data_IF_439903624579
#
_entry.id   IF_439903624579
#
_cell.length_a   1.000
_cell.length_b   1.000
_cell.length_c   1.000
_cell.angle_alpha   90.00
_cell.angle_beta   90.00
_cell.angle_gamma   90.00
#
_symmetry.space_group_name_H-M   'P 1'
#
loop_
_entity.id
_entity.type
_entity.pdbx_description
1 polymer ?
#
# COMPACT_ATOMS: atom_id res chain seq x y z
N UNK A 1 -6.31 -9.90 -9.21
CA UNK A 1 -6.73 -10.07 -10.19
C UNK A 1 -6.18 -11.35 -10.93
N UNK A 2 -6.78 -12.64 -11.20
CA UNK A 2 -6.04 -14.17 -11.11
C UNK A 2 -5.47 -14.40 -12.99
N UNK A 3 -4.51 -13.47 -13.77
CA UNK A 3 -3.99 -13.36 -15.08
C UNK A 3 -2.32 -14.12 -14.35
N UNK A 4 -2.78 -15.00 -15.83
CA UNK A 4 -1.24 -15.93 -16.11
C UNK A 4 -0.08 -15.13 -16.50
N UNK A 5 -0.34 -13.72 -17.19
CA UNK A 5 0.63 -12.72 -17.74
C UNK A 5 -0.21 -11.41 -17.44
N UNK A 6 1.07 -10.51 -17.01
CA UNK A 6 0.64 -8.99 -17.10
C UNK A 6 0.70 -8.63 -18.53
N UNK A 7 1.72 -8.99 -19.53
CA UNK A 7 1.45 -8.85 -20.95
C UNK A 7 2.29 -9.52 -21.75
N UNK A 8 1.62 -9.44 -22.44
CA UNK A 8 2.08 -10.76 -23.63
C UNK A 8 3.55 -10.40 -24.56
N UNK A 9 4.05 -11.60 -24.48
CA UNK A 9 5.95 -11.13 -25.20
C UNK A 9 6.02 -10.28 -24.32
N UNK A 10 6.17 -10.13 -23.05
CA UNK A 10 7.24 -9.74 -22.34
C UNK A 10 8.59 -10.48 -22.76
N UNK A 11 10.03 -9.88 -22.33
CA UNK A 11 11.37 -9.97 -22.37
C UNK A 11 11.51 -10.53 -21.34
N UNK A 12 11.12 -9.59 -20.04
CA UNK A 12 11.47 -10.12 -19.30
C UNK A 12 10.56 -9.63 -17.94
N UNK A 13 10.76 -10.39 -16.89
CA UNK A 13 9.35 -10.00 -15.70
C UNK A 13 9.22 -8.72 -15.06
N UNK A 14 10.70 -7.66 -15.03
CA UNK A 14 11.02 -5.97 -15.30
C UNK A 14 9.99 -5.53 -16.28
N UNK A 15 10.11 -5.95 -17.74
CA UNK A 15 9.33 -5.36 -18.49
C UNK A 15 8.37 -5.38 -18.69
N UNK A 16 7.62 -6.74 -18.09
CA UNK A 16 6.19 -7.26 -17.91
C UNK A 16 5.34 -5.96 -16.52
N UNK A 17 6.13 -6.09 -15.53
CA UNK A 17 5.68 -4.79 -15.03
C UNK A 17 5.77 -3.70 -15.28
N UNK A 18 6.70 -3.13 -15.62
CA UNK A 18 6.66 -1.77 -15.93
C UNK A 18 5.73 -1.54 -17.50
N UNK A 19 5.91 -2.41 -18.67
CA UNK A 19 4.59 -2.74 -19.49
C UNK A 19 2.94 -2.44 -19.09
N UNK A 20 2.75 -3.03 -18.45
CA UNK A 20 1.22 -3.59 -17.46
C UNK A 20 1.44 -2.03 -17.11
N UNK A 21 2.01 -1.65 -15.79
CA UNK A 21 1.68 -0.56 -15.26
C UNK A 21 1.67 1.13 -16.25
N UNK A 22 2.61 0.85 -16.92
CA UNK A 22 2.50 1.81 -17.90
C UNK A 22 1.31 2.08 -18.96
N UNK A 23 0.77 0.84 -19.39
CA UNK A 23 -0.37 1.17 -20.15
C UNK A 23 -2.22 0.62 -19.52
N UNK A 24 -1.94 0.51 -18.08
CA UNK A 24 -2.72 0.23 -17.24
C UNK A 24 -3.79 1.19 -17.19
N UNK A 25 -5.45 0.83 -17.53
CA UNK A 25 -6.08 2.20 -17.45
C UNK A 25 -6.92 2.35 -16.10
N UNK A 26 -6.96 1.15 -15.63
CA UNK A 26 -7.78 0.98 -14.35
C UNK A 26 -6.55 1.66 -13.39
N UNK A 27 -6.81 2.54 -12.38
CA UNK A 27 -6.15 3.06 -11.41
C UNK A 27 -6.05 2.40 -10.07
N UNK A 28 -6.57 1.25 -9.71
CA UNK A 28 -6.92 0.43 -9.04
C UNK A 28 -5.98 -0.67 -9.14
N UNK A 29 -5.84 -0.90 -10.34
CA UNK A 29 -4.32 -2.20 -11.11
C UNK A 29 -3.07 -1.56 -10.90
N UNK A 30 -3.27 -0.05 -11.40
CA UNK A 30 -2.23 0.64 -11.22
C UNK A 30 -1.42 0.55 -9.71
N UNK A 31 -2.61 0.97 -9.11
CA UNK A 31 -2.07 1.31 -7.73
C UNK A 31 -1.94 0.05 -7.05
N UNK A 32 -2.45 -0.99 -7.37
CA UNK A 32 -1.43 -2.56 -6.73
C UNK A 32 -0.57 -2.59 -6.86
N UNK A 33 0.08 -2.17 -7.98
CA UNK A 33 1.31 -2.56 -8.37
C UNK A 33 2.25 -1.68 -7.62
N UNK A 34 1.77 -0.47 -7.63
CA UNK A 34 2.50 0.49 -6.97
C UNK A 34 2.59 -0.86 -5.12
N UNK A 35 1.54 -0.29 -4.58
CA UNK A 35 1.60 -1.05 -3.25
C UNK A 35 2.57 -2.15 -3.00
N UNK A 36 2.40 -3.14 -3.98
CA UNK A 36 3.43 -4.32 -3.96
C UNK A 36 4.87 -3.85 -4.25
N UNK A 37 5.40 -3.41 -4.98
CA UNK A 37 6.67 -2.23 -5.21
C UNK A 37 6.95 -2.20 -3.68
N UNK A 38 6.20 -1.37 -3.12
CA UNK A 38 6.49 -0.63 -1.90
C UNK A 38 6.11 -1.50 -0.45
N UNK A 39 5.92 -2.11 -0.67
CA UNK A 39 5.74 -3.56 0.71
C UNK A 39 6.74 -4.23 0.16
N UNK A 40 7.37 -4.68 -1.07
CA UNK A 40 8.48 -5.01 -1.27
C UNK A 40 9.95 -4.27 -0.60
N UNK A 41 9.45 -2.79 -0.70
CA UNK A 41 11.05 -1.75 -0.62
C UNK A 41 10.64 -1.81 0.89
N UNK A 42 9.35 -1.69 2.12
CA UNK A 42 9.61 -1.44 3.34
C UNK A 42 9.42 -3.19 4.16
N UNK A 43 9.05 -4.18 3.51
CA UNK A 43 9.06 -5.22 4.37
C UNK A 43 10.36 -6.10 3.98
N UNK A 44 10.83 -6.15 2.85
CA UNK A 44 11.68 -7.13 2.55
C UNK A 44 13.25 -6.18 2.40
N UNK A 45 13.51 -5.17 2.65
CA UNK A 45 14.63 -4.65 1.92
C UNK A 45 14.71 -3.68 3.48
N UNK A 46 14.08 -3.25 4.46
CA UNK A 46 14.53 -2.24 5.46
C UNK A 46 14.71 -2.91 6.32
N UNK A 47 14.37 -4.55 6.71
CA UNK A 47 15.00 -5.69 7.52
C UNK A 47 16.30 -6.60 7.11
N UNK A 48 16.45 -6.45 5.58
CA UNK A 48 17.61 -6.94 5.34
C UNK A 48 18.85 -7.15 4.86
N UNK A 49 19.55 -6.99 6.04
CA UNK A 49 21.31 -6.45 6.62
C UNK A 49 22.06 -7.23 5.15
N UNK A 50 21.98 -7.54 4.84
CA UNK A 50 22.38 -8.43 3.04
C UNK A 50 22.18 -7.51 2.43
N UNK A 51 20.79 -7.18 1.91
CA UNK A 51 20.52 -6.31 0.86
C UNK A 51 20.95 -5.19 0.93
N UNK A 52 20.85 -4.48 2.39
CA UNK A 52 21.34 -3.14 2.37
C UNK A 52 22.97 -2.99 2.06
N UNK A 53 23.65 -3.84 2.37
CA UNK A 53 25.38 -3.61 1.93
C UNK A 53 25.43 -4.20 0.98
N UNK A 54 25.17 -5.09 0.26
CA UNK A 54 25.66 -5.69 -1.06
C UNK A 54 24.82 -5.24 -2.71
N UNK A 55 24.41 -3.57 -2.16
CA UNK A 55 23.47 -2.84 -3.15
C UNK A 55 23.58 -1.70 -3.31
N UNK A 56 23.70 -1.06 -4.31
CA UNK A 56 23.95 0.62 -4.18
C UNK A 56 22.07 0.89 -3.99
N UNK A 57 22.02 2.02 -3.64
CA UNK A 57 20.93 2.41 -3.22
C UNK A 57 20.34 4.14 -3.46
N UNK A 58 19.93 4.69 -4.31
CA UNK A 58 19.56 6.61 -4.15
C UNK A 58 18.98 6.62 -3.11
N UNK A 59 18.14 6.01 -2.67
CA UNK A 59 17.00 6.21 -1.84
C UNK A 59 16.71 5.45 -0.45
N UNK A 60 16.65 5.53 0.39
CA UNK A 60 16.33 4.46 1.68
C UNK A 60 14.75 4.54 1.55
N UNK A 61 14.12 3.57 2.12
CA UNK A 61 12.92 3.03 1.84
C UNK A 61 12.16 4.02 2.60
N UNK A 62 12.19 4.42 3.69
CA UNK A 62 11.45 5.58 4.54
C UNK A 62 11.64 6.90 3.43
N UNK A 63 12.53 7.17 3.35
CA UNK A 63 12.41 8.68 2.45
C UNK A 63 11.63 8.60 0.92
N UNK A 64 11.46 6.91 0.20
CA UNK A 64 10.95 6.44 -0.92
C UNK A 64 9.94 6.72 -0.74
N UNK A 65 9.37 6.25 0.51
CA UNK A 65 7.81 6.24 1.33
C UNK A 65 7.37 7.49 1.38
N UNK A 66 8.01 8.65 1.44
CA UNK A 66 7.95 9.85 1.69
C UNK A 66 7.89 10.67 0.58
N UNK A 67 8.60 10.10 -0.48
CA UNK A 67 8.41 10.92 -1.93
C UNK A 67 7.50 10.14 -2.44
N UNK A 68 7.10 8.99 -2.31
CA UNK A 68 5.74 8.48 -2.76
C UNK A 68 4.40 9.33 -2.52
N UNK A 69 4.27 9.57 -1.18
CA UNK A 69 2.93 10.37 -0.73
C UNK A 69 3.07 11.58 -1.07
N UNK A 70 4.68 12.41 -1.02
CA UNK A 70 4.99 13.54 -1.57
C UNK A 70 4.11 13.87 -2.95
N UNK A 71 4.29 12.56 -3.75
CA UNK A 71 4.32 12.94 -5.56
C UNK A 71 2.09 12.81 -5.31
N UNK A 72 1.79 11.76 -4.82
CA UNK A 72 0.71 11.53 -4.29
C UNK A 72 -0.12 12.91 -4.40
N UNK A 73 0.29 13.66 -3.12
CA UNK A 73 -0.16 14.56 -3.12
C UNK A 73 -0.52 15.85 -3.67
N UNK A 74 1.15 16.36 -4.32
CA UNK A 74 1.43 17.09 -5.51
C UNK A 74 0.54 16.83 -6.53
N UNK A 75 -0.15 15.55 -6.92
CA UNK A 75 -1.09 14.98 -8.23
C UNK A 75 -2.05 15.29 -8.16
N UNK A 76 -2.39 15.04 -6.70
CA UNK A 76 -3.76 14.90 -6.12
C UNK A 76 -4.55 13.75 -6.37
N UNK A 77 -3.76 12.60 -6.30
CA UNK A 77 -4.41 11.08 -6.52
C UNK A 77 -4.97 10.37 -5.85
N UNK A 78 -4.94 11.15 -4.75
CA UNK A 78 -5.81 10.88 -3.60
C UNK A 78 -6.08 9.67 -2.47
N UNK A 79 -4.78 9.50 -2.72
CA UNK A 79 -3.80 8.09 -1.71
C UNK A 79 -2.53 8.25 -1.26
N UNK A 80 -2.46 8.03 -0.04
CA UNK A 80 -1.13 7.74 0.80
C UNK A 80 -0.76 6.38 1.01
N UNK A 81 0.30 6.04 0.55
CA UNK A 81 0.83 4.65 1.46
C UNK A 81 1.06 4.51 2.48
N UNK A 82 0.50 3.69 3.49
CA UNK A 82 0.54 3.67 4.89
C UNK A 82 0.50 2.68 5.46
N UNK A 83 1.51 2.23 6.73
CA UNK A 83 1.58 0.92 7.57
C UNK A 83 1.75 -0.26 5.86
N UNK A 84 2.20 -0.28 5.41
CA UNK A 84 2.28 -1.14 4.07
C UNK A 84 1.26 -1.27 3.47
N UNK A 85 0.09 -0.27 3.21
CA UNK A 85 -1.17 -0.52 2.51
C UNK A 85 -1.47 0.92 1.54
N UNK A 86 -2.14 1.29 0.89
CA UNK A 86 -2.37 2.09 0.05
C UNK A 86 -3.68 2.33 0.47
N UNK A 87 -4.35 4.02 1.37
CA UNK A 87 -5.35 3.82 1.52
C UNK A 87 -5.33 5.31 1.19
N UNK A 88 -6.77 4.98 0.92
CA UNK A 88 -7.79 6.14 0.20
C UNK A 88 -8.09 7.38 1.43
N UNK A 89 -7.72 8.76 0.44
CA UNK A 89 -7.92 9.83 1.28
C UNK A 89 -8.80 10.82 0.79
N UNK A 90 -10.16 10.53 0.75
CA UNK A 90 -11.20 11.22 0.52
C UNK A 90 -11.55 12.58 1.20
N UNK A 91 -10.73 12.38 2.58
CA UNK A 91 -10.82 14.23 3.56
C UNK A 91 -9.57 14.30 4.09
N UNK A 92 -8.42 14.70 3.81
CA UNK A 92 -7.82 15.13 4.76
C UNK A 92 -7.64 15.27 6.31
N UNK A 93 -8.83 15.93 6.41
CA UNK A 93 -8.77 16.29 8.00
C UNK A 93 -9.23 14.90 8.61
N UNK A 94 -10.21 13.91 8.24
CA UNK A 94 -10.78 12.63 8.61
C UNK A 94 -9.11 11.75 8.39
N UNK A 95 -8.42 11.72 7.53
CA UNK A 95 -7.50 10.68 7.57
C UNK A 95 -5.96 11.41 8.57
N UNK A 96 -5.94 12.81 8.87
CA UNK A 96 -4.94 13.72 9.56
C UNK A 96 -5.91 13.23 11.14
N UNK A 97 -6.82 13.03 11.71
CA UNK A 97 -7.38 13.13 12.59
C UNK A 97 -7.78 12.00 13.28
N UNK A 98 -8.21 11.21 12.59
CA UNK A 98 -8.57 10.04 12.86
C UNK A 98 -7.55 8.56 11.88
N UNK A 99 -7.19 8.59 10.94
CA UNK A 99 -6.88 7.39 10.49
C UNK A 99 -5.57 7.28 11.23
N UNK A 100 -4.61 8.04 10.46
CA UNK A 100 -3.08 8.00 11.19
C UNK A 100 -3.08 7.52 12.65
N UNK A 101 -3.73 8.35 13.22
CA UNK A 101 -3.51 8.05 15.16
C UNK A 101 -4.29 6.72 15.18
N UNK A 102 -5.00 6.51 14.49
CA UNK A 102 -5.83 4.28 15.24
C UNK A 102 -4.34 3.98 14.38
N UNK A 103 -4.07 3.81 13.17
CA UNK A 103 -2.96 3.44 12.45
C UNK A 103 -1.74 3.61 13.85
N UNK A 104 -1.28 4.41 14.18
CA UNK A 104 -0.15 4.21 15.17
C UNK A 104 -0.13 3.78 16.22
N UNK A 105 -1.87 3.54 16.76
CA UNK A 105 -2.07 3.18 17.74
C UNK A 105 -2.18 1.58 17.81
N UNK A 106 -2.24 1.10 16.26
CA UNK A 106 -2.41 -0.40 16.00
C UNK A 106 -1.38 -0.95 15.81
N UNK A 107 -0.27 -0.01 15.32
CA UNK A 107 1.43 -0.51 15.32
C UNK A 107 1.94 -1.87 16.50
N UNK A 108 0.93 -1.22 17.69
CA UNK A 108 1.46 -2.63 18.87
C UNK A 108 0.80 -3.72 18.47
N UNK A 109 2.19 -4.52 18.58
CA UNK A 109 1.75 -6.19 18.49
C UNK A 109 1.05 -6.60 19.66
N UNK A 110 0.18 -5.56 20.60
CA UNK A 110 -1.10 -6.55 20.83
C UNK A 110 -2.09 -6.30 20.56
N UNK A 111 -2.12 -5.20 19.50
CA UNK A 111 -3.22 -5.03 18.33
C UNK A 111 -3.00 -5.54 16.84
N UNK A 112 -2.24 -6.65 16.77
CA UNK A 112 -1.94 -6.99 15.99
C UNK A 112 -3.14 -7.68 14.79
N UNK A 113 -4.24 -8.17 15.39
CA UNK A 113 -5.20 -8.58 14.81
C UNK A 113 -5.60 -7.50 14.42
N UNK A 114 -6.42 -6.56 15.32
CA UNK A 114 -7.28 -5.53 15.18
C UNK A 114 -6.37 -4.08 13.37
N UNK A 115 -5.08 -4.49 13.72
CA UNK A 115 -4.48 -3.92 12.89
C UNK A 115 -4.43 -4.22 11.54
N UNK A 116 -4.49 -5.96 11.47
CA UNK A 116 -4.52 -6.28 10.16
C UNK A 116 -6.21 -6.29 9.53
N UNK A 117 -7.21 -6.74 10.22
CA UNK A 117 -8.76 -6.22 10.19
C UNK A 117 -8.98 -4.54 9.78
N UNK A 118 -8.10 -3.87 10.47
CA UNK A 118 -8.37 -2.32 9.60
C UNK A 118 -7.85 -1.88 8.62
N UNK A 119 -6.11 -2.84 8.09
CA UNK A 119 -5.86 -2.11 6.98
C UNK A 119 -6.48 -3.05 5.67
N UNK A 120 -7.44 -4.34 6.13
CA UNK A 120 -8.31 -4.90 5.25
C UNK A 120 -9.54 -4.27 4.63
N UNK A 121 -10.12 -3.52 5.88
CA UNK A 121 -11.04 -3.19 5.93
C UNK A 121 -10.68 -1.69 4.70
N UNK A 122 -9.63 -1.19 4.56
CA UNK A 122 -8.74 -0.25 3.85
C UNK A 122 -8.94 0.02 2.45
N UNK A 123 -8.24 -1.56 2.45
CA UNK A 123 -8.29 -2.38 1.34
C UNK A 123 -9.57 -2.65 0.11
N UNK A 124 -10.50 -3.22 0.99
CA UNK A 124 -11.87 -3.80 0.63
C UNK A 124 -12.45 -2.45 0.39
N UNK A 125 -12.33 -0.90 0.81
CA UNK A 125 -13.14 0.29 0.78
C UNK A 125 -12.37 0.80 -0.26
N UNK A 126 -10.77 0.63 -0.55
CA UNK A 126 -9.95 0.98 -2.07
C UNK A 126 -10.99 0.32 -3.24
N UNK A 127 -11.38 -0.47 -3.18
CA UNK A 127 -11.78 -1.80 -4.02
C UNK A 127 -13.35 -2.08 -4.61
N UNK A 128 -13.93 -0.92 -3.45
CA UNK A 128 -15.68 -0.89 -3.53
C UNK A 128 -16.42 -1.59 -3.22
N UNK A 129 -15.26 -3.00 -2.51
CA UNK A 129 -16.00 -4.26 -1.60
C UNK A 129 -16.77 -4.04 -0.25
N UNK A 130 -17.49 -3.15 -0.28
CA UNK A 130 -18.20 -2.31 1.06
C UNK A 130 -18.83 -3.40 1.95
N UNK A 131 -19.56 -4.07 1.34
CA UNK A 131 -19.63 -5.42 2.48
C UNK A 131 -18.84 -5.85 2.99
N UNK A 132 -17.54 -6.35 2.56
CA UNK A 132 -16.37 -6.97 3.38
C UNK A 132 -15.61 -5.75 3.86
N UNK A 133 -15.69 -4.79 3.56
CA UNK A 133 -15.14 -3.35 3.77
C UNK A 133 -15.49 -3.05 5.75
N UNK A 134 -17.07 -3.33 5.65
CA UNK A 134 -18.26 -2.79 6.69
C UNK A 134 -17.66 -4.13 8.04
N UNK A 135 -17.37 -5.64 7.67
CA UNK A 135 -17.30 -6.84 8.36
C UNK A 135 -16.34 -6.93 8.99
N UNK A 136 -15.18 -6.56 8.23
CA UNK A 136 -13.77 -6.64 8.57
C UNK A 136 -13.20 -5.19 9.30
N UNK A 137 -13.78 -3.90 9.20
CA UNK A 137 -14.30 -2.61 10.25
C UNK A 137 -14.48 -2.99 11.51
N UNK A 138 -16.04 -3.50 11.15
CA UNK A 138 -16.37 -4.20 12.68
C UNK A 138 -15.48 -5.41 13.57
N UNK A 139 -14.94 -6.21 12.96
CA UNK A 139 -14.09 -7.24 13.42
C UNK A 139 -12.90 -6.20 14.13
N UNK A 140 -12.43 -5.35 13.34
CA UNK A 140 -11.18 -4.39 13.70
C UNK A 140 -11.33 -3.62 15.43
N UNK A 141 -13.04 -3.22 14.81
CA UNK A 141 -13.41 -2.39 16.37
C UNK A 141 -13.77 -3.45 17.72
N UNK A 142 -14.21 -5.02 17.48
CA UNK A 142 -14.29 -5.84 18.58
C UNK A 142 -12.82 -6.52 18.76
N UNK A 143 -11.41 -6.12 18.18
CA UNK A 143 -10.61 -6.73 18.06
C UNK A 143 -9.55 -5.95 19.23
N UNK A 144 -10.15 -4.59 19.33
CA UNK A 144 -9.17 -3.85 20.54
C UNK A 144 -9.62 -3.50 21.74
#
# INVERSE_FOLDING_TARGET
YGVFELVKHARSDQESIFNFFLNEESVERALDVVEICFKVIQVFIEGNWSYKHNTERKIEPEDAVSELNERFKEHGVGYQFESGEIIRVDSEFLHAEAVKPTLAILRDKDFAGANEEFLKAHEHYRHGRYKECLVDGLKAFEST
#
